data_IF_144014279220
#
_entry.id   IF_144014279220
#
_cell.length_a   1.000
_cell.length_b   1.000
_cell.length_c   1.000
_cell.angle_alpha   90.00
_cell.angle_beta   90.00
_cell.angle_gamma   90.00
#
_symmetry.space_group_name_H-M   'P 1'
#
loop_
_entity.id
_entity.type
_entity.pdbx_description
1 polymer ?
#
# COMPACT_ATOMS: atom_id res chain seq x y z
N UNK A 1 -12.30 24.54 54.60
CA UNK A 1 -12.33 23.75 53.78
C UNK A 1 -11.48 23.74 53.18
N UNK A 2 -10.22 22.71 52.92
CA UNK A 2 -8.60 23.02 52.45
C UNK A 2 -8.37 22.52 51.35
N UNK A 3 -7.74 23.33 50.27
CA UNK A 3 -7.88 23.21 48.90
C UNK A 3 -6.50 21.85 48.87
N UNK A 4 -6.93 20.51 47.80
CA UNK A 4 -5.99 19.78 47.74
C UNK A 4 -4.32 20.13 46.82
N UNK A 5 -3.30 19.85 47.79
CA UNK A 5 -2.30 19.94 46.68
C UNK A 5 -2.08 20.01 45.22
N UNK A 6 -1.51 20.88 44.25
CA UNK A 6 -0.54 20.32 43.13
C UNK A 6 0.74 19.73 43.15
N UNK A 7 0.83 18.36 43.26
CA UNK A 7 2.17 18.02 42.81
C UNK A 7 2.56 18.19 41.46
N UNK A 8 3.51 19.15 41.21
CA UNK A 8 4.71 18.94 40.45
C UNK A 8 5.51 17.77 40.39
N UNK A 9 5.15 17.03 39.35
CA UNK A 9 6.16 15.97 39.06
C UNK A 9 6.37 16.03 37.39
N UNK A 10 8.29 17.20 37.28
CA UNK A 10 8.92 16.77 36.51
C UNK A 10 9.79 15.43 36.48
N UNK A 11 9.61 14.95 35.85
CA UNK A 11 11.14 14.42 34.95
C UNK A 11 11.04 12.55 34.61
N UNK A 12 11.62 12.91 33.24
CA UNK A 12 11.88 11.38 32.69
C UNK A 12 11.25 10.40 32.61
N UNK A 13 10.82 9.94 31.81
CA UNK A 13 11.59 8.38 30.79
C UNK A 13 10.38 8.07 29.70
N UNK A 14 10.80 8.15 28.31
CA UNK A 14 10.10 8.09 27.06
C UNK A 14 9.42 6.30 27.13
N UNK A 15 8.16 6.24 26.61
CA UNK A 15 8.31 4.92 25.86
C UNK A 15 8.80 4.46 24.81
N UNK A 16 10.39 3.67 25.07
CA UNK A 16 10.80 2.62 24.03
C UNK A 16 9.51 1.73 24.02
N UNK A 17 8.58 1.99 22.83
CA UNK A 17 7.63 0.67 22.45
C UNK A 17 8.49 -0.27 22.24
N UNK A 18 9.21 -1.42 22.88
CA UNK A 18 8.91 -2.84 23.11
C UNK A 18 8.17 -3.30 22.50
N UNK A 19 8.08 -3.94 21.24
CA UNK A 19 6.85 -4.76 20.40
C UNK A 19 7.42 -6.20 21.55
N UNK A 20 6.56 -6.64 22.81
CA UNK A 20 6.46 -8.23 22.91
C UNK A 20 5.57 -8.86 21.89
N UNK A 21 6.56 -9.55 20.99
CA UNK A 21 6.21 -10.71 20.20
C UNK A 21 5.63 -11.70 21.38
N UNK A 22 4.45 -12.60 21.77
CA UNK A 22 4.27 -13.66 22.42
C UNK A 22 5.27 -15.03 22.32
N UNK A 23 6.28 -15.61 22.99
CA UNK A 23 6.88 -16.41 22.65
C UNK A 23 6.43 -17.56 22.80
N UNK A 24 5.14 -17.80 21.99
CA UNK A 24 4.41 -19.53 21.94
C UNK A 24 4.53 -19.89 20.69
N UNK A 25 5.28 -20.92 20.64
CA UNK A 25 5.55 -22.07 19.25
C UNK A 25 3.97 -22.67 18.79
N UNK A 26 3.24 -22.61 19.15
CA UNK A 26 1.75 -22.70 19.59
C UNK A 26 0.85 -22.56 18.71
N UNK A 27 1.15 -21.44 18.01
CA UNK A 27 0.13 -20.43 16.97
C UNK A 27 0.25 -20.95 15.58
N UNK A 28 -0.26 -22.40 15.57
CA UNK A 28 -0.05 -22.81 14.09
C UNK A 28 -1.22 -21.78 13.39
N UNK A 29 -0.21 -21.10 12.72
CA UNK A 29 -1.50 -19.97 11.61
C UNK A 29 -2.01 -20.99 10.62
N UNK A 30 -3.47 -21.32 10.63
CA UNK A 30 -4.47 -21.69 10.06
C UNK A 30 -4.41 -21.00 8.69
N UNK A 31 -4.77 -21.92 7.69
CA UNK A 31 -4.54 -20.85 6.48
C UNK A 31 -5.79 -20.31 6.00
N UNK A 32 -6.69 -20.06 7.04
CA UNK A 32 -7.71 -19.64 6.85
C UNK A 32 -8.51 -18.28 7.37
N UNK A 33 -7.35 -17.53 7.72
CA UNK A 33 -7.75 -15.79 8.54
C UNK A 33 -8.38 -15.05 7.24
N UNK A 34 -8.48 -15.55 5.87
CA UNK A 34 -9.28 -14.78 4.84
C UNK A 34 -10.19 -14.48 5.62
N UNK A 35 -10.54 -13.47 6.38
CA UNK A 35 -12.20 -13.06 6.75
C UNK A 35 -12.95 -13.02 5.47
N UNK A 36 -13.73 -13.58 4.75
CA UNK A 36 -14.44 -13.62 3.76
C UNK A 36 -16.03 -12.47 4.27
N UNK A 37 -15.39 -11.35 4.28
CA UNK A 37 -16.62 -10.45 4.73
C UNK A 37 -16.02 -9.02 3.24
N UNK A 38 -16.80 -9.14 2.65
CA UNK A 38 -17.13 -8.34 1.24
C UNK A 38 -17.61 -9.20 -0.42
N UNK A 39 -18.46 -10.34 -0.13
CA UNK A 39 -19.24 -9.88 -1.65
C UNK A 39 -19.53 -9.30 -1.67
N UNK A 40 -18.98 -8.82 -2.77
CA UNK A 40 -20.21 -7.08 -3.94
C UNK A 40 -20.25 -7.88 -4.86
N UNK A 41 -21.47 -8.53 -5.08
CA UNK A 41 -22.58 -9.28 -5.90
C UNK A 41 -24.08 -8.08 -5.55
N UNK A 42 -23.50 -6.30 -6.10
CA UNK A 42 -24.49 -6.08 -5.72
C UNK A 42 -24.42 -4.28 -5.86
N UNK A 43 -24.74 -3.88 -7.28
CA UNK A 43 -24.56 -2.65 -7.64
C UNK A 43 -24.19 -1.56 -6.85
N UNK A 44 -23.01 -1.09 -6.97
CA UNK A 44 -22.72 0.56 -6.08
C UNK A 44 -21.54 0.76 -7.47
N UNK A 45 -22.11 1.81 -7.26
CA UNK A 45 -21.01 2.81 -7.60
C UNK A 45 -19.76 3.20 -6.81
N UNK A 46 -18.56 3.47 -7.54
CA UNK A 46 -18.04 3.19 -6.48
C UNK A 46 -17.90 4.70 -5.20
N UNK A 47 -18.39 4.04 -3.90
CA UNK A 47 -18.44 4.81 -2.57
C UNK A 47 -17.30 5.06 -2.44
N UNK A 48 -17.61 6.04 -1.87
CA UNK A 48 -16.17 6.94 -0.49
C UNK A 48 -15.60 5.28 -0.21
N UNK A 49 -14.54 4.83 -0.82
CA UNK A 49 -14.12 3.73 0.33
C UNK A 49 -13.14 4.11 1.03
N UNK A 50 -14.23 3.95 2.74
CA UNK A 50 -13.19 4.42 3.96
C UNK A 50 -12.11 3.20 4.73
N UNK A 51 -11.76 2.01 3.71
CA UNK A 51 -10.51 0.91 4.06
C UNK A 51 -10.46 0.60 2.72
N UNK A 52 -9.01 0.06 2.92
CA UNK A 52 -8.48 -0.77 1.89
C UNK A 52 -8.90 -1.61 1.15
N UNK A 53 -9.64 -1.99 0.36
CA UNK A 53 -10.05 -3.94 -0.20
C UNK A 53 -9.35 -4.63 -0.33
N UNK A 54 -8.82 -5.19 0.56
CA UNK A 54 -7.86 -6.80 0.27
C UNK A 54 -8.22 -7.74 -1.06
N UNK A 55 -7.88 -7.53 -2.06
CA UNK A 55 -8.58 -8.07 -3.00
C UNK A 55 -7.04 -8.94 -4.17
N UNK A 56 -7.34 -10.18 -4.43
CA UNK A 56 -6.69 -10.91 -5.97
C UNK A 56 -7.02 -10.82 -7.03
N UNK A 57 -8.40 -10.06 -7.13
CA UNK A 57 -8.86 -10.03 -8.97
C UNK A 57 -8.45 -8.61 -9.42
N UNK A 58 -8.15 -8.17 -10.42
CA UNK A 58 -7.94 -7.26 -11.09
C UNK A 58 -9.10 -6.39 -11.35
N UNK A 59 -10.48 -7.71 -11.62
CA UNK A 59 -11.98 -7.21 -11.85
C UNK A 59 -12.28 -6.65 -10.93
N UNK A 60 -12.18 -6.52 -9.61
CA UNK A 60 -12.51 -5.75 -8.63
C UNK A 60 -11.61 -4.63 -8.54
N UNK A 61 -10.64 -4.51 -8.54
CA UNK A 61 -9.90 -3.10 -8.89
C UNK A 61 -10.35 -2.18 -10.15
N UNK A 62 -10.22 -3.08 -10.71
CA UNK A 62 -10.91 -1.90 -12.11
C UNK A 62 -12.10 -1.43 -11.52
N UNK A 63 -13.28 -2.24 -11.25
CA UNK A 63 -14.54 -2.05 -10.51
C UNK A 63 -14.51 -0.71 -9.62
N UNK A 64 -13.53 -0.66 -8.37
CA UNK A 64 -12.64 0.55 -7.55
C UNK A 64 -12.98 1.33 -7.70
N UNK A 65 -11.88 1.72 -9.21
CA UNK A 65 -11.23 2.41 -9.62
C UNK A 65 -12.08 3.54 -10.88
N UNK A 66 -13.04 2.54 -11.13
CA UNK A 66 -14.33 3.55 -12.18
C UNK A 66 -13.51 3.02 -13.47
N UNK A 67 -12.69 2.33 -13.77
CA UNK A 67 -12.47 2.23 -14.97
C UNK A 67 -13.32 1.03 -15.85
N UNK A 68 -13.19 1.40 -17.48
CA UNK A 68 -14.58 1.21 -18.10
C UNK A 68 -13.74 -0.91 -18.54
N UNK A 69 -12.89 -1.15 -18.67
CA UNK A 69 -12.06 -2.01 -19.26
C UNK A 69 -10.21 -2.54 -18.35
N UNK A 70 -10.09 -3.54 -18.58
CA UNK A 70 -8.98 -4.50 -18.33
C UNK A 70 -7.54 -3.69 -19.00
N UNK A 71 -8.14 -3.21 -20.19
CA UNK A 71 -7.19 -2.55 -21.39
C UNK A 71 -6.95 -1.24 -20.56
N UNK A 72 -7.61 -0.47 -20.25
CA UNK A 72 -7.82 0.90 -19.77
C UNK A 72 -7.13 0.79 -18.60
N UNK A 73 -7.00 -0.46 -17.38
CA UNK A 73 -6.56 -0.36 -16.14
C UNK A 73 -4.89 -0.81 -16.65
N UNK A 74 -4.61 -1.65 -17.33
CA UNK A 74 -3.27 -2.03 -18.15
C UNK A 74 -2.49 -0.78 -18.44
N UNK A 75 -2.99 0.11 -19.25
CA UNK A 75 -2.29 1.32 -20.06
C UNK A 75 -2.11 2.38 -18.90
N UNK A 76 -2.97 2.22 -17.80
CA UNK A 76 -2.21 3.22 -16.88
C UNK A 76 -1.70 2.95 -15.78
N UNK A 77 -2.04 1.61 -15.28
CA UNK A 77 -1.10 0.91 -14.06
C UNK A 77 0.41 0.49 -14.70
N UNK A 78 0.48 0.01 -16.21
CA UNK A 78 2.03 0.17 -16.82
C UNK A 78 2.37 1.37 -17.10
N UNK A 79 1.55 2.06 -16.85
CA UNK A 79 1.83 3.79 -17.80
C UNK A 79 3.13 4.19 -16.64
N UNK A 80 3.46 6.00 -17.35
CA UNK A 80 4.39 6.18 -17.04
C UNK A 80 4.39 6.90 -15.32
N UNK A 81 3.19 6.95 -14.94
CA UNK A 81 2.82 7.52 -13.63
C UNK A 81 3.11 6.41 -12.34
N UNK A 82 1.77 5.41 -12.32
CA UNK A 82 1.77 4.46 -11.74
C UNK A 82 3.15 3.43 -11.74
N UNK A 83 3.01 3.27 -13.08
CA UNK A 83 4.33 1.97 -13.06
C UNK A 83 5.62 2.05 -12.86
N UNK A 84 5.49 3.41 -13.35
CA UNK A 84 7.30 3.95 -12.87
C UNK A 84 7.74 4.10 -11.29
N UNK A 85 6.57 4.52 -10.73
CA UNK A 85 6.77 4.78 -9.38
C UNK A 85 6.87 3.86 -8.14
N UNK A 86 5.34 2.97 -8.81
CA UNK A 86 5.37 1.41 -8.67
C UNK A 86 6.66 0.62 -8.99
N UNK A 87 7.36 0.84 -9.69
CA UNK A 87 8.83 -0.28 -9.65
C UNK A 87 9.65 0.41 -9.02
N UNK A 88 9.89 1.80 -8.84
CA UNK A 88 11.22 2.44 -7.97
C UNK A 88 10.65 1.78 -6.40
N UNK A 89 9.09 2.23 -5.97
CA UNK A 89 9.44 1.74 -4.81
C UNK A 89 9.67 0.60 -4.53
N UNK A 90 9.11 -0.49 -5.54
CA UNK A 90 9.66 -2.26 -5.34
C UNK A 90 10.80 -2.55 -5.26
N UNK A 91 11.88 -2.08 -6.35
CA UNK A 91 13.27 -1.96 -6.20
C UNK A 91 13.93 -1.72 -5.33
N UNK A 92 13.50 -0.40 -4.62
CA UNK A 92 14.26 0.44 -3.64
C UNK A 92 13.73 0.03 -2.34
N UNK A 93 12.86 -0.38 -1.92
CA UNK A 93 12.02 -1.14 -0.66
C UNK A 93 11.87 -1.90 -0.23
N UNK A 94 10.85 -3.05 -1.24
CA UNK A 94 9.92 -3.54 -0.72
C UNK A 94 10.74 -5.15 -1.36
N UNK A 95 11.71 -4.95 -2.39
CA UNK A 95 12.86 -6.24 -3.05
C UNK A 95 13.64 -6.55 -2.02
N UNK A 96 14.78 -5.55 -1.54
CA UNK A 96 15.57 -5.93 -0.52
C UNK A 96 15.21 -6.05 0.53
N UNK A 97 13.88 -6.18 1.17
CA UNK A 97 13.32 -6.24 2.68
C UNK A 97 13.03 -7.64 2.45
N UNK A 98 12.41 -8.23 1.26
CA UNK A 98 12.25 -9.79 1.02
C UNK A 98 13.36 -10.29 0.86
N UNK A 99 14.25 -9.93 -0.06
CA UNK A 99 15.82 -10.91 0.43
C UNK A 99 16.02 -11.11 1.46
N UNK A 100 15.92 -9.91 2.95
CA UNK A 100 16.68 -9.90 3.89
C UNK A 100 16.12 -11.30 4.77
N UNK A 101 14.29 -10.89 4.41
CA UNK A 101 13.42 -11.58 5.13
C UNK A 101 13.54 -13.03 4.62
N UNK A 102 14.04 -13.44 3.14
CA UNK A 102 14.38 -14.82 2.93
C UNK A 102 15.93 -15.55 3.35
N UNK A 103 16.99 -14.66 3.56
CA UNK A 103 18.11 -14.40 4.17
C UNK A 103 18.30 -15.06 5.39
N UNK A 104 17.62 -14.13 6.60
CA UNK A 104 17.27 -14.04 7.73
C UNK A 104 16.87 -15.39 8.19
N UNK A 105 15.73 -15.98 7.34
CA UNK A 105 15.18 -17.12 7.43
C UNK A 105 13.58 -16.73 8.14
N UNK A 106 13.35 -15.52 7.92
CA UNK A 106 12.52 -14.59 8.40
C UNK A 106 11.22 -14.67 7.40
N UNK A 107 10.04 -15.52 7.63
CA UNK A 107 9.00 -15.94 6.83
C UNK A 107 8.10 -14.66 6.16
N UNK A 108 8.45 -13.26 6.77
CA UNK A 108 7.85 -12.40 6.34
C UNK A 108 8.40 -11.37 6.77
N UNK A 109 7.94 -10.19 5.70
CA UNK A 109 8.53 -8.60 5.88
C UNK A 109 7.55 -7.86 7.11
N UNK A 110 7.92 -6.81 7.78
CA UNK A 110 6.88 -6.31 8.41
C UNK A 110 5.96 -5.80 7.47
N UNK A 111 4.53 -5.97 8.16
CA UNK A 111 3.28 -5.07 7.98
C UNK A 111 3.23 -3.82 8.28
N UNK A 112 3.09 -3.50 6.95
CA UNK A 112 2.97 -1.77 6.62
C UNK A 112 1.51 -1.37 6.94
N UNK A 113 0.53 -0.64 7.56
CA UNK A 113 -0.84 0.16 7.55
C UNK A 113 -0.71 1.24 6.92
N UNK A 114 -1.57 1.38 6.30
CA UNK A 114 -2.16 2.51 5.13
C UNK A 114 -2.09 3.68 6.55
N UNK A 115 -2.64 3.76 7.93
CA UNK A 115 -2.41 4.35 8.96
C UNK A 115 -0.99 5.00 9.38
N UNK A 116 -0.02 4.07 9.30
CA UNK A 116 0.55 4.31 9.61
C UNK A 116 1.61 5.37 8.94
N UNK A 117 1.55 4.90 7.23
CA UNK A 117 1.79 5.79 6.06
C UNK A 117 1.28 7.11 5.84
N UNK A 118 -0.33 7.20 6.36
CA UNK A 118 -1.20 8.58 6.83
C UNK A 118 -0.31 9.36 7.88
N UNK A 119 0.15 9.04 8.55
CA UNK A 119 0.35 9.75 9.57
C UNK A 119 2.02 10.85 9.15
N UNK A 120 3.13 9.67 8.37
CA UNK A 120 4.12 9.65 8.17
C UNK A 120 3.74 11.10 6.94
N UNK A 121 2.91 11.02 6.05
CA UNK A 121 2.67 12.01 5.08
C UNK A 121 1.71 12.94 5.42
N UNK A 122 1.37 13.26 6.23
CA UNK A 122 1.14 14.20 7.18
C UNK A 122 2.20 15.00 7.77
N UNK A 123 3.08 14.20 8.16
CA UNK A 123 3.99 15.24 8.81
C UNK A 123 5.16 15.78 7.62
N UNK A 124 5.76 15.59 6.48
CA UNK A 124 5.83 16.26 5.87
C UNK A 124 4.87 17.95 5.28
N UNK A 125 5.43 18.51 6.16
CA UNK A 125 4.64 20.01 6.22
C UNK A 125 4.47 20.72 4.88
N UNK A 126 5.20 20.15 3.59
CA UNK A 126 5.53 20.79 2.36
C UNK A 126 4.32 19.91 1.45
N UNK A 127 4.65 20.91 -0.07
CA UNK A 127 3.83 20.04 -0.80
C UNK A 127 4.41 18.59 -1.17
N UNK A 128 3.62 17.92 -2.02
CA UNK A 128 4.19 16.19 -1.96
C UNK A 128 4.88 15.92 -2.80
N UNK A 129 4.76 16.96 -3.74
CA UNK A 129 5.61 16.65 -4.91
C UNK A 129 7.01 17.40 -4.83
N UNK A 130 7.27 18.48 -4.00
CA UNK A 130 8.52 19.47 -4.08
C UNK A 130 9.21 18.51 -3.51
N UNK A 131 8.80 18.13 -2.03
CA UNK A 131 9.35 16.87 -1.38
C UNK A 131 10.04 15.32 -2.27
N UNK A 132 8.71 14.89 -3.00
CA UNK A 132 9.25 13.67 -4.20
C UNK A 132 10.34 14.33 -4.72
N UNK A 133 10.72 15.71 -5.28
CA UNK A 133 11.88 15.71 -6.10
C UNK A 133 12.80 16.51 -5.26
N UNK A 134 12.61 16.87 -3.86
CA UNK A 134 14.20 17.30 -2.91
C UNK A 134 14.47 16.69 -2.04
N UNK A 135 13.67 15.20 -1.78
CA UNK A 135 13.90 13.96 -1.04
C UNK A 135 14.74 13.01 -1.81
N UNK A 136 14.36 12.86 -3.15
CA UNK A 136 14.84 12.17 -4.01
C UNK A 136 16.25 11.54 -3.88
N UNK A 137 16.93 12.81 -3.73
CA UNK A 137 18.82 12.89 -3.31
C UNK A 137 19.04 12.16 -2.11
N UNK A 138 17.92 11.89 -1.27
CA UNK A 138 18.47 11.72 0.29
C UNK A 138 17.74 10.17 0.34
N UNK A 139 17.25 9.86 -0.44
CA UNK A 139 16.42 8.16 -0.38
C UNK A 139 16.96 7.11 0.25
N UNK A 140 18.37 7.06 -0.17
CA UNK A 140 19.16 6.21 1.33
C UNK A 140 19.04 5.79 2.75
N UNK A 141 18.77 7.16 3.13
CA UNK A 141 18.29 6.97 4.48
C UNK A 141 16.85 7.02 4.87
N UNK A 142 15.81 6.66 4.35
CA UNK A 142 14.50 6.80 4.32
C UNK A 142 13.84 5.66 5.36
N UNK A 143 13.70 5.53 5.94
CA UNK A 143 12.82 3.76 6.83
C UNK A 143 12.15 3.55 5.35
N UNK A 144 11.67 2.60 6.01
CA UNK A 144 10.27 1.68 4.96
C UNK A 144 9.40 2.69 5.08
N UNK A 145 8.27 2.77 6.17
CA UNK A 145 7.09 3.59 6.34
C UNK A 145 7.39 5.19 5.70
N UNK A 146 8.24 5.74 5.24
CA UNK A 146 9.24 6.96 4.86
C UNK A 146 9.28 6.84 3.11
N UNK A 147 9.57 5.62 2.65
CA UNK A 147 9.52 5.20 1.44
C UNK A 147 7.71 4.90 0.63
N UNK A 148 7.10 4.19 1.84
CA UNK A 148 5.81 4.35 1.50
C UNK A 148 4.81 5.29 1.99
N UNK A 149 5.50 6.23 1.99
CA UNK A 149 4.98 7.57 2.24
C UNK A 149 4.72 8.60 1.31
N UNK A 150 6.28 8.76 1.02
CA UNK A 150 6.80 9.56 -0.29
C UNK A 150 6.09 9.11 -1.35
N UNK A 151 5.93 7.80 -1.91
CA UNK A 151 5.95 7.11 -2.94
C UNK A 151 4.24 7.06 -2.93
N UNK A 152 3.34 6.99 -2.04
CA UNK A 152 2.11 7.34 -1.67
C UNK A 152 1.44 8.57 -2.27
N UNK A 153 2.16 9.10 -1.87
CA UNK A 153 1.86 10.87 -1.91
C UNK A 153 2.23 11.22 -3.16
N UNK A 154 3.42 10.69 -4.01
CA UNK A 154 3.64 10.79 -5.05
C UNK A 154 2.24 10.31 -6.31
N UNK A 155 2.09 8.87 -5.70
CA UNK A 155 0.96 8.69 -7.22
C UNK A 155 -0.25 8.96 -6.62
N UNK A 156 -0.87 9.82 -5.58
CA UNK A 156 -1.78 10.46 -5.21
C UNK A 156 -1.74 11.58 -6.25
N UNK A 157 -0.56 12.44 -5.91
CA UNK A 157 -0.49 13.64 -6.55
C UNK A 157 -0.72 13.33 -8.45
N UNK A 158 0.05 12.50 -9.09
CA UNK A 158 0.00 12.60 -10.35
C UNK A 158 -1.22 11.91 -10.54
N UNK A 159 -2.10 10.73 -9.86
CA UNK A 159 -3.88 10.33 -10.56
C UNK A 159 -4.07 11.57 -10.48
N UNK A 160 -4.45 12.77 -9.65
CA UNK A 160 -5.00 13.56 -9.32
C UNK A 160 -5.14 14.34 -10.30
N UNK A 161 -4.04 14.76 -10.54
CA UNK A 161 -3.57 15.53 -11.95
C UNK A 161 -3.06 15.33 -13.53
N UNK A 162 -3.06 14.17 -13.57
CA UNK A 162 -2.54 13.73 -15.18
C UNK A 162 -3.69 12.89 -15.74
N UNK A 163 -4.21 12.17 -14.95
CA UNK A 163 -4.67 10.90 -14.85
C UNK A 163 -6.44 11.02 -15.37
N UNK A 164 -6.93 11.65 -14.31
CA UNK A 164 -7.86 11.91 -13.86
C UNK A 164 -8.76 10.39 -13.20
N UNK A 165 -7.75 10.04 -12.81
CA UNK A 165 -8.13 8.91 -11.79
C UNK A 165 -9.02 8.81 -11.23
N UNK A 166 -9.29 9.96 -9.91
CA UNK A 166 -9.97 9.88 -9.21
C UNK A 166 -11.32 10.91 -9.97
N UNK A 167 -11.28 11.21 -10.44
CA UNK A 167 -12.43 12.37 -11.43
C UNK A 167 -13.27 11.55 -12.05
N UNK A 168 -12.96 10.21 -12.31
CA UNK A 168 -13.88 9.67 -13.85
C UNK A 168 -14.76 8.61 -13.08
N UNK A 169 -15.47 8.61 -11.61
CA UNK A 169 -16.58 8.02 -11.06
C UNK A 169 -17.71 8.40 -10.43
N UNK A 170 -17.00 8.80 -9.60
CA UNK A 170 -18.00 9.82 -8.63
C UNK A 170 -18.84 10.97 -8.80
N UNK A 171 -18.19 11.94 -9.39
CA UNK A 171 -18.61 13.09 -9.78
C UNK A 171 -18.74 14.42 -8.06
N UNK A 172 -18.26 13.62 -7.30
CA UNK A 172 -17.62 14.04 -5.95
C UNK A 172 -15.62 14.50 -5.58
N UNK A 173 -15.58 15.11 -5.17
CA UNK A 173 -14.41 15.30 -4.81
C UNK A 173 -13.89 14.01 -3.73
N UNK A 174 -13.43 13.31 -4.30
CA UNK A 174 -12.58 12.00 -3.18
C UNK A 174 -11.80 12.70 -2.06
N UNK A 175 -12.50 12.30 -1.07
CA UNK A 175 -11.47 12.86 0.08
C UNK A 175 -9.51 12.18 -0.14
N UNK A 176 -9.06 12.39 0.61
CA UNK A 176 -7.43 12.12 1.07
C UNK A 176 -7.25 10.70 1.46
N UNK A 177 -7.96 10.71 2.02
CA UNK A 177 -7.96 9.31 2.74
C UNK A 177 -8.80 7.93 1.72
N UNK A 178 -9.98 8.94 0.93
CA UNK A 178 -10.26 7.78 0.15
C UNK A 178 -9.58 7.53 -1.34
N UNK A 179 -8.70 8.10 -1.33
CA UNK A 179 -7.87 8.40 -3.05
C UNK A 179 -6.33 7.76 -2.01
N UNK A 180 -6.18 7.39 -1.31
CA UNK A 180 -4.95 7.03 -0.16
C UNK A 180 -5.38 5.29 -0.76
N UNK A 181 -7.07 5.19 0.04
CA UNK A 181 -7.50 3.85 0.22
C UNK A 181 -7.62 3.06 -1.02
N UNK A 182 -7.58 3.89 -2.27
CA UNK A 182 -8.20 3.04 -3.34
C UNK A 182 -6.63 2.55 -4.00
N UNK A 183 -5.60 3.78 -3.91
CA UNK A 183 -4.05 3.31 -4.28
C UNK A 183 -3.32 1.97 -3.36
N UNK A 184 -3.50 2.17 -2.01
CA UNK A 184 -3.20 1.04 -1.19
C UNK A 184 -3.69 0.11 -1.34
N UNK A 185 -5.04 0.06 -2.48
CA UNK A 185 -6.18 -1.40 -2.68
C UNK A 185 -5.10 -2.06 -3.73
N UNK A 186 -4.24 -1.05 -4.39
CA UNK A 186 -3.78 -1.66 -5.81
C UNK A 186 -2.03 -1.94 -5.44
N UNK A 187 -1.68 -1.64 -4.40
CA UNK A 187 -0.34 -1.98 -3.71
C UNK A 187 -0.44 -3.32 -3.11
N UNK A 188 -1.37 -3.24 -2.50
CA UNK A 188 -1.85 -4.56 -1.83
C UNK A 188 -1.89 -5.80 -2.85
N UNK A 189 -2.81 -5.27 -4.18
CA UNK A 189 -2.59 -6.33 -5.09
C UNK A 189 -1.10 -6.82 -5.91
N UNK A 190 -1.12 -5.66 -6.37
CA UNK A 190 0.99 -5.56 -6.67
C UNK A 190 1.63 -6.82 -6.01
N UNK A 191 1.95 -6.16 -4.55
CA UNK A 191 2.81 -7.25 -3.76
C UNK A 191 2.07 -8.33 -3.74
N UNK A 192 0.98 -8.83 -3.61
CA UNK A 192 0.79 -10.72 -3.90
C UNK A 192 1.21 -10.70 -5.17
N UNK A 193 0.95 -10.00 -6.77
CA UNK A 193 1.78 -10.92 -7.66
C UNK A 193 3.07 -10.64 -7.95
N UNK A 194 3.43 -10.06 -7.26
CA UNK A 194 5.23 -9.80 -7.05
C UNK A 194 5.65 -11.22 -6.62
N UNK A 195 4.68 -11.83 -5.86
CA UNK A 195 5.07 -12.93 -4.69
C UNK A 195 6.42 -13.84 -5.66
N UNK A 196 6.92 -14.76 -5.22
CA UNK A 196 7.88 -15.89 -5.97
C UNK A 196 6.79 -16.65 -6.48
N UNK A 197 5.87 -17.37 -5.44
CA UNK A 197 5.12 -18.12 -6.22
C UNK A 197 3.98 -17.55 -7.30
N UNK A 198 3.39 -16.25 -7.43
CA UNK A 198 3.16 -15.53 -8.95
C UNK A 198 3.88 -15.42 -9.69
N UNK A 199 4.95 -15.23 -9.78
CA UNK A 199 6.25 -15.16 -10.65
C UNK A 199 6.21 -16.33 -11.46
N UNK A 200 6.54 -17.66 -10.84
CA UNK A 200 6.57 -18.94 -11.02
C UNK A 200 5.52 -18.87 -12.12
N UNK A 201 4.23 -19.07 -11.38
CA UNK A 201 2.89 -19.37 -11.68
C UNK A 201 2.45 -18.74 -12.93
N UNK A 202 2.65 -17.55 -13.04
CA UNK A 202 2.83 -16.36 -14.39
C UNK A 202 3.84 -16.52 -15.51
N UNK A 203 5.04 -17.16 -15.45
CA UNK A 203 6.48 -17.67 -16.07
C UNK A 203 5.36 -19.22 -16.98
N UNK A 204 4.84 -19.73 -15.97
CA UNK A 204 4.59 -21.48 -16.76
C UNK A 204 3.25 -21.65 -17.27
N UNK A 205 2.82 -20.24 -17.22
CA UNK A 205 0.86 -19.59 -17.41
C UNK A 205 1.87 -19.23 -19.42
N UNK A 206 2.62 -18.34 -18.98
CA UNK A 206 3.48 -17.75 -20.60
C UNK A 206 4.10 -18.85 -21.43
N UNK A 207 4.98 -19.76 -20.39
CA UNK A 207 5.20 -21.01 -21.16
C UNK A 207 4.28 -21.88 -21.93
N UNK A 208 3.43 -21.69 -21.37
CA UNK A 208 2.07 -23.19 -21.69
C UNK A 208 1.60 -22.31 -23.08
N UNK A 209 1.37 -20.80 -22.88
CA UNK A 209 0.60 -20.26 -24.13
C UNK A 209 1.77 -20.19 -25.16
N UNK A 210 3.00 -20.29 -24.95
CA UNK A 210 3.92 -19.99 -25.92
C UNK A 210 3.71 -21.62 -26.76
N UNK A 211 3.89 -22.56 -25.86
CA UNK A 211 3.71 -23.88 -26.08
C UNK A 211 2.46 -23.80 -27.16
N UNK A 212 1.26 -23.69 -27.01
CA UNK A 212 0.24 -23.26 -27.12
C UNK A 212 0.05 -22.85 -28.80
N UNK A 213 0.87 -21.95 -28.69
CA UNK A 213 1.48 -20.93 -30.36
C UNK A 213 0.71 -19.48 -30.25
N UNK A 214 -0.18 -19.11 -29.37
CA UNK A 214 -0.34 -17.77 -28.99
C UNK A 214 0.70 -16.90 -28.64
#
# INVERSE_FOLDING_TARGET
MPSPHRHHCTDLCGPIFKYYLPKDDSIRWHPTCWHPSYCLEGQQSPKAIEQPVRTKSKKVIIRLLGMASEIEFDQWHDGEWYGNIWKDLYESCIMPLREEAERSGKARMPVITLEAVERRTKTFDSSCIERFEELWPGKDSWDTIEYYAVYLGAMRFFNTWNTDLFDRGSGENLTEHQMNCLLWTVIQYDLHNTTKSQLKLAAERKRKAEERGF
#
